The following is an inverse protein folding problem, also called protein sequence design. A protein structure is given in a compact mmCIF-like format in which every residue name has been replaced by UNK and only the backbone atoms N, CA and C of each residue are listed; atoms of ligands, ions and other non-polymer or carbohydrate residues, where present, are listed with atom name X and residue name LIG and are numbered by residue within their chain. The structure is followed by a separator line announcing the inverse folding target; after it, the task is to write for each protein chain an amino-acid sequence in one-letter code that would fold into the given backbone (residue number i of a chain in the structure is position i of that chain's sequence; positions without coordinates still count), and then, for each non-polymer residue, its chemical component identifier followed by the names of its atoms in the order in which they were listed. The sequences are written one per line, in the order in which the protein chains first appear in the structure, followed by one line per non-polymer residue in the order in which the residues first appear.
data_IF_594856331547
#
_entry.id   IF_594856331547
#
_cell.length_a   1.000
_cell.length_b   1.000
_cell.length_c   1.000
_cell.angle_alpha   90.00
_cell.angle_beta   90.00
_cell.angle_gamma   90.00
#
_symmetry.space_group_name_H-M   'P 1'
#
loop_
_entity.id
_entity.type
_entity.pdbx_description
1 polymer ?
#
# COMPACT_ATOMS: atom_id res chain seq x y z
N UNK A 1 -26.82 -2.48 -8.43
CA UNK A 1 -25.74 -2.12 -8.67
C UNK A 1 -24.95 -0.67 -8.15
N UNK A 2 -25.92 0.15 -9.22
CA UNK A 2 -26.83 1.98 -8.99
C UNK A 2 -26.36 2.38 -7.83
N UNK A 3 -27.45 1.72 -6.44
CA UNK A 3 -27.69 2.33 -5.56
C UNK A 3 -26.16 2.36 -4.59
N UNK A 4 -25.41 1.09 -4.59
CA UNK A 4 -24.00 0.75 -4.15
C UNK A 4 -23.57 2.24 -4.39
N UNK A 5 -22.89 2.65 -5.84
CA UNK A 5 -21.92 3.16 -6.24
C UNK A 5 -22.50 4.26 -5.49
N UNK A 6 -23.73 4.92 -5.79
CA UNK A 6 -24.61 6.20 -4.91
C UNK A 6 -23.89 6.27 -3.44
N UNK A 7 -23.90 5.34 -2.83
CA UNK A 7 -23.81 4.86 -1.37
C UNK A 7 -21.90 5.34 -1.35
N UNK A 8 -21.56 4.37 -2.01
CA UNK A 8 -19.74 4.97 -2.11
C UNK A 8 -19.28 6.44 -2.65
N UNK A 9 -20.24 6.93 -3.39
CA UNK A 9 -19.74 8.42 -3.80
C UNK A 9 -19.88 9.05 -2.93
N UNK A 10 -21.27 9.48 -2.21
CA UNK A 10 -21.84 10.21 -1.01
C UNK A 10 -20.93 9.77 0.12
N UNK A 11 -20.58 8.78 0.75
CA UNK A 11 -19.30 8.23 1.52
C UNK A 11 -18.00 8.68 1.61
N UNK A 12 -17.24 9.00 0.11
CA UNK A 12 -16.34 9.65 -0.63
C UNK A 12 -16.07 11.02 -0.29
N UNK A 13 -17.19 11.54 -0.61
CA UNK A 13 -17.38 13.22 -0.74
C UNK A 13 -17.76 13.61 0.62
N UNK A 14 -18.87 13.09 1.06
CA UNK A 14 -19.28 14.09 2.40
C UNK A 14 -18.53 13.59 3.60
N UNK A 15 -18.28 12.18 3.64
CA UNK A 15 -17.72 11.69 5.21
C UNK A 15 -16.43 11.81 5.44
N UNK A 16 -15.68 11.27 3.84
CA UNK A 16 -13.82 11.18 3.59
C UNK A 16 -13.42 12.71 3.10
N UNK A 17 -14.13 13.54 2.45
CA UNK A 17 -13.93 14.74 1.60
C UNK A 17 -12.75 14.72 0.61
N UNK A 18 -13.11 13.48 -0.37
CA UNK A 18 -12.10 13.06 -1.09
C UNK A 18 -11.75 13.81 -1.97
N UNK A 19 -11.43 15.40 -2.50
CA UNK A 19 -11.94 16.38 -3.49
C UNK A 19 -10.84 16.77 -4.64
N UNK A 20 -10.01 15.58 -4.48
CA UNK A 20 -9.24 15.66 -6.11
C UNK A 20 -8.96 14.24 -6.40
N UNK A 21 -8.41 13.69 -7.44
CA UNK A 21 -8.55 12.63 -8.05
C UNK A 21 -6.89 12.10 -6.99
N UNK A 22 -6.03 12.99 -7.38
CA UNK A 22 -4.88 12.34 -6.35
C UNK A 22 -5.45 11.53 -4.82
N UNK A 23 -6.36 12.44 -4.14
CA UNK A 23 -6.79 11.72 -2.79
C UNK A 23 -7.58 10.71 -2.90
N UNK A 24 -8.81 10.55 -4.11
CA UNK A 24 -8.99 9.01 -4.48
C UNK A 24 -7.95 7.91 -4.60
N UNK A 25 -6.80 8.26 -5.31
CA UNK A 25 -5.86 7.31 -5.32
C UNK A 25 -5.28 7.00 -4.83
N UNK A 26 -5.16 7.58 -3.60
CA UNK A 26 -4.34 7.18 -2.37
C UNK A 26 -5.53 6.76 -1.42
N UNK A 27 -6.53 7.56 -1.24
CA UNK A 27 -7.44 6.73 -0.68
C UNK A 27 -7.52 4.80 -1.40
N UNK A 28 -7.23 4.96 -2.46
CA UNK A 28 -7.36 3.30 -3.23
C UNK A 28 -6.19 2.58 -2.95
N UNK A 29 -4.86 3.40 -3.05
CA UNK A 29 -3.91 2.67 -2.37
C UNK A 29 -3.74 2.17 -0.84
N UNK A 30 -4.28 3.02 -0.22
CA UNK A 30 -4.11 3.10 1.09
C UNK A 30 -4.60 1.41 1.81
N UNK A 31 -5.34 0.44 0.54
CA UNK A 31 -5.96 -0.66 0.64
C UNK A 31 -5.06 -1.43 0.48
N UNK A 32 -4.14 -1.20 -0.32
CA UNK A 32 -3.35 -2.31 -1.03
C UNK A 32 -2.07 -2.20 -0.14
N UNK A 33 -2.16 -1.54 0.94
CA UNK A 33 -0.98 -1.51 2.42
C UNK A 33 -1.66 -2.76 2.96
N UNK A 34 -3.22 -2.88 3.44
CA UNK A 34 -3.66 -4.39 3.68
C UNK A 34 -3.06 -5.56 3.37
N UNK A 35 -3.10 -5.18 2.05
CA UNK A 35 -2.97 -6.67 1.16
C UNK A 35 -1.63 -6.89 1.33
N UNK A 36 -0.53 -5.98 0.89
CA UNK A 36 0.58 -6.37 1.39
C UNK A 36 1.34 -6.07 2.80
N UNK A 37 0.72 -5.71 3.07
CA UNK A 37 0.89 -6.59 5.00
C UNK A 37 0.44 -7.76 5.28
N UNK A 38 -0.67 -8.39 4.69
CA UNK A 38 -0.87 -9.94 4.59
C UNK A 38 0.33 -10.69 3.95
N UNK A 39 0.42 -10.00 2.78
CA UNK A 39 1.24 -11.32 1.84
C UNK A 39 2.49 -11.33 2.56
N UNK A 40 3.10 -9.90 2.59
CA UNK A 40 4.21 -10.28 3.93
C UNK A 40 4.30 -11.24 4.98
N UNK A 41 2.98 -10.89 5.93
CA UNK A 41 3.01 -11.77 6.93
C UNK A 41 2.62 -13.48 6.95
N UNK A 42 1.76 -13.54 5.84
CA UNK A 42 1.76 -14.90 5.28
C UNK A 42 3.06 -15.97 4.65
N UNK A 43 3.95 -14.67 3.98
CA UNK A 43 5.25 -14.95 3.38
C UNK A 43 5.96 -15.30 4.58
N UNK A 44 6.47 -14.50 5.68
CA UNK A 44 7.08 -15.02 6.79
C UNK A 44 6.91 -16.41 7.71
N UNK A 45 5.52 -16.61 7.88
CA UNK A 45 4.46 -17.61 8.16
C UNK A 45 5.15 -18.91 7.15
N UNK A 46 5.58 -19.10 5.86
CA UNK A 46 6.15 -20.70 5.69
C UNK A 46 7.36 -20.13 5.02
N UNK A 47 8.56 -19.85 6.29
CA UNK A 47 9.96 -19.09 5.99
C UNK A 47 10.78 -18.48 4.50
N UNK A 48 9.54 -17.24 3.75
CA UNK A 48 9.88 -16.49 2.88
C UNK A 48 10.02 -14.98 3.46
N UNK A 49 11.29 -14.49 2.95
CA UNK A 49 11.60 -13.20 3.20
C UNK A 49 10.51 -12.43 2.44
N UNK A 50 11.10 -10.78 2.63
CA UNK A 50 10.26 -10.09 1.84
C UNK A 50 10.62 -8.28 2.02
N UNK A 51 10.40 -7.81 1.45
CA UNK A 51 10.69 -6.45 1.73
C UNK A 51 9.70 -5.67 0.66
N UNK A 52 9.19 -4.44 1.43
CA UNK A 52 7.84 -3.80 0.99
C UNK A 52 8.53 -2.30 0.59
N UNK A 53 8.50 -1.77 -0.41
CA UNK A 53 9.10 -0.81 -1.55
C UNK A 53 8.33 0.28 -2.12
N UNK A 54 9.00 1.38 -1.74
CA UNK A 54 8.56 2.84 -2.14
C UNK A 54 9.34 3.95 -2.70
N UNK A 55 10.69 3.59 -2.74
CA UNK A 55 11.77 3.75 -2.72
C UNK A 55 12.24 4.00 -4.29
N UNK A 56 11.29 4.79 -5.37
CA UNK A 56 11.84 4.81 -6.40
C UNK A 56 10.81 5.53 -7.38
N UNK A 57 10.56 6.32 -8.22
CA UNK A 57 10.20 7.46 -8.45
C UNK A 57 8.73 7.09 -9.70
N UNK A 58 8.01 7.36 -8.72
CA UNK A 58 6.35 6.96 -9.42
C UNK A 58 6.04 7.55 -10.56
N UNK A 59 6.01 8.42 -11.35
CA UNK A 59 5.96 8.71 -12.37
C UNK A 59 6.72 8.33 -13.85
N UNK A 60 7.89 7.81 -13.45
CA UNK A 60 8.64 7.09 -14.64
C UNK A 60 8.59 5.38 -14.19
N UNK A 61 8.39 5.13 -13.25
CA UNK A 61 7.60 3.44 -12.88
C UNK A 61 6.08 3.89 -13.87
N UNK A 62 5.02 4.01 -13.73
CA UNK A 62 4.00 4.39 -13.98
C UNK A 62 4.12 4.24 -15.47
N UNK A 63 4.93 5.21 -16.23
CA UNK A 63 5.55 5.13 -17.68
C UNK A 63 5.94 4.16 -18.17
N UNK A 64 6.65 3.58 -17.51
CA UNK A 64 7.45 1.89 -18.00
C UNK A 64 6.33 0.93 -17.54
N UNK A 65 5.79 0.89 -16.80
CA UNK A 65 4.87 0.02 -16.88
C UNK A 65 3.35 0.03 -17.76
N UNK A 66 3.30 0.98 -17.82
CA UNK A 66 2.28 1.69 -19.30
C UNK A 66 2.55 1.27 -20.75
N UNK A 67 4.10 1.71 -20.84
CA UNK A 67 4.33 1.13 -22.35
C UNK A 67 4.79 -0.11 -22.38
N UNK A 68 4.79 -0.77 -21.59
CA UNK A 68 4.85 -2.45 -21.10
C UNK A 68 3.38 -2.73 -21.40
N UNK A 69 2.24 -2.08 -21.31
CA UNK A 69 0.75 -2.87 -21.54
C UNK A 69 0.59 -3.40 -20.19
N UNK A 70 1.64 -3.33 -19.29
CA UNK A 70 1.23 -4.22 -17.89
C UNK A 70 0.38 -3.52 -16.91
N UNK A 71 -0.23 -1.90 -17.33
CA UNK A 71 -1.31 -1.12 -16.56
C UNK A 71 -2.02 -0.10 -17.15
N UNK A 72 -3.15 0.59 -17.29
CA UNK A 72 -3.84 1.50 -17.88
C UNK A 72 -3.43 2.59 -17.45
N UNK A 73 -2.93 3.38 -17.61
CA UNK A 73 -2.63 5.06 -17.01
C UNK A 73 -3.79 5.99 -16.63
N UNK A 74 -5.11 5.37 -17.35
CA UNK A 74 -6.32 6.24 -16.93
C UNK A 74 -6.99 5.57 -16.25
N UNK A 75 -6.74 4.55 -15.41
CA UNK A 75 -8.10 3.63 -14.40
C UNK A 75 -6.55 3.34 -12.85
N UNK A 76 -5.47 2.98 -13.54
CA UNK A 76 -4.61 2.31 -12.36
C UNK A 76 -3.02 3.15 -13.01
N UNK A 77 -2.83 3.21 -11.22
CA UNK A 77 -1.48 3.49 -11.08
C UNK A 77 -1.03 2.76 -10.09
N UNK A 78 0.58 2.54 -10.13
CA UNK A 78 1.47 1.69 -8.89
C UNK A 78 1.37 2.28 -7.84
N UNK A 79 0.67 1.42 -6.60
CA UNK A 79 1.10 2.24 -5.45
C UNK A 79 2.13 1.76 -4.52
N UNK A 80 2.94 0.73 -4.98
CA UNK A 80 4.16 0.09 -4.00
C UNK A 80 4.72 -1.07 -5.32
N UNK A 81 5.96 -1.51 -4.32
CA UNK A 81 6.31 -2.69 -4.81
C UNK A 81 6.65 -3.79 -3.53
N UNK A 82 6.25 -4.89 -3.37
CA UNK A 82 7.05 -6.14 -2.71
C UNK A 82 8.18 -7.21 -3.68
N UNK A 83 8.85 -7.42 -2.70
CA UNK A 83 10.23 -8.28 -3.45
C UNK A 83 9.69 -9.44 -2.73
N UNK A 84 9.56 -10.68 -3.18
CA UNK A 84 10.02 -12.11 -2.12
C UNK A 84 11.07 -12.89 -2.37
N UNK A 85 11.35 -13.79 -1.53
CA UNK A 85 13.04 -14.59 -1.55
C UNK A 85 13.34 -14.89 -0.76
N UNK A 86 14.35 -15.63 -0.31
CA UNK A 86 15.52 -15.99 0.77
C UNK A 86 16.51 -15.14 0.98
N UNK A 87 16.61 -14.39 2.08
CA UNK A 87 17.71 -13.74 2.81
C UNK A 87 19.15 -14.39 2.48
N UNK A 88 19.99 -14.14 2.14
CA UNK A 88 20.99 -14.33 1.58
C UNK A 88 21.96 -14.38 2.92
N UNK A 89 21.86 -13.28 3.55
CA UNK A 89 22.60 -13.23 4.99
C UNK A 89 21.53 -12.41 6.20
N UNK A 90 21.52 -12.78 7.10
CA UNK A 90 20.53 -12.37 8.62
C UNK A 90 21.09 -11.28 8.51
N UNK A 91 20.17 -10.20 8.97
CA UNK A 91 20.41 -8.79 9.44
C UNK A 91 21.23 -8.60 10.71
N UNK A 92 22.21 -7.65 10.21
CA UNK A 92 23.62 -7.69 11.29
C UNK A 92 22.53 -6.59 12.24
N UNK A 93 21.80 -5.68 12.25
CA UNK A 93 20.91 -5.07 13.33
C UNK A 93 19.53 -5.79 13.95
N UNK A 94 19.38 -5.55 14.65
CA UNK A 94 18.10 -5.99 15.45
C UNK A 94 17.34 -4.87 14.92
N UNK A 95 15.88 -5.50 15.50
CA UNK A 95 14.46 -5.01 14.99
C UNK A 95 14.70 -3.73 16.32
N UNK A 96 14.23 -2.87 15.50
CA UNK A 96 14.36 -1.25 16.11
C UNK A 96 12.80 -0.81 16.08
N UNK A 97 12.60 -0.35 16.91
CA UNK A 97 10.80 0.44 17.58
C UNK A 97 10.91 1.05 18.45
N UNK A 98 9.85 2.28 18.29
CA UNK A 98 9.30 3.35 19.46
C UNK A 98 9.13 2.40 20.50
N UNK A 99 9.38 2.88 22.06
CA UNK A 99 8.96 2.24 22.84
C UNK A 99 7.25 2.20 23.16
N UNK A 100 6.41 1.16 23.80
CA UNK A 100 5.42 0.92 23.52
C UNK A 100 4.50 2.42 24.10
N UNK A 101 4.80 2.91 24.89
CA UNK A 101 4.05 3.90 25.39
C UNK A 101 3.82 4.93 24.35
N UNK A 102 5.40 5.23 23.39
CA UNK A 102 4.88 6.75 22.73
C UNK A 102 3.74 6.43 21.28
N UNK A 103 3.57 5.29 21.62
CA UNK A 103 2.63 4.86 20.17
C UNK A 103 1.33 4.03 20.26
N UNK A 104 1.25 3.58 22.16
CA UNK A 104 -0.16 3.20 22.67
C UNK A 104 -0.34 3.58 23.65
N UNK A 105 -1.67 4.23 23.42
CA UNK A 105 -2.36 5.28 24.47
C UNK A 105 -3.80 5.07 25.03
N UNK A 106 -4.24 5.02 25.95
CA UNK A 106 -5.49 4.29 26.53
C UNK A 106 -6.52 5.73 27.22
N UNK A 107 -7.37 5.99 26.53
CA UNK A 107 -8.42 6.76 26.93
C UNK A 107 -9.65 6.14 28.34
N UNK A 108 -9.33 6.61 29.13
CA UNK A 108 -10.82 6.45 30.23
C UNK A 108 -11.81 6.42 29.55
#
# INVERSE_FOLDING_TARGET
MEARLKLYQAFQENDLALTNERALFDWAAKQTYIAMGNMMTAASMIGIDSCPIEGFHYAKANQILAQAGLINPEKEGIANMISFGYRLHDPKHPRSRKPRQEVISWSD
#
